data_IF_038516855084
#
_entry.id   IF_038516855084
#
_cell.length_a   1.000
_cell.length_b   1.000
_cell.length_c   1.000
_cell.angle_alpha   90.00
_cell.angle_beta   90.00
_cell.angle_gamma   90.00
#
_symmetry.space_group_name_H-M   'P 1'
#
loop_
_entity.id
_entity.type
_entity.pdbx_description
1 polymer ?
#
# COMPACT_ATOMS: atom_id res chain seq x y z
N UNK A 1 22.22 -14.69 -13.17
CA UNK A 1 21.14 -14.59 -12.29
C UNK A 1 20.78 -13.26 -11.49
N UNK A 2 20.14 -12.21 -11.97
CA UNK A 2 19.75 -10.90 -11.35
C UNK A 2 19.77 -11.36 -9.82
N UNK A 3 19.94 -11.13 -8.65
CA UNK A 3 19.31 -11.82 -7.52
C UNK A 3 18.23 -10.68 -7.13
N UNK A 4 17.03 -11.15 -6.52
CA UNK A 4 15.88 -10.95 -6.62
C UNK A 4 16.13 -10.18 -4.38
N UNK A 5 15.44 -8.75 -4.34
CA UNK A 5 16.16 -8.52 -3.63
C UNK A 5 14.12 -7.94 -2.84
N UNK A 6 13.70 -8.40 -1.63
CA UNK A 6 12.36 -7.92 -0.60
C UNK A 6 13.09 -6.90 0.07
N UNK A 7 12.54 -5.60 -0.20
CA UNK A 7 12.46 -4.54 0.73
C UNK A 7 11.34 -3.99 1.59
N UNK A 8 11.58 -3.71 2.87
CA UNK A 8 10.33 -3.26 3.43
C UNK A 8 10.14 -2.32 4.52
N UNK A 9 11.43 -1.60 4.52
CA UNK A 9 11.86 -0.22 5.36
C UNK A 9 12.45 0.79 4.03
N UNK A 10 13.77 1.57 5.00
CA UNK A 10 14.04 2.76 4.10
C UNK A 10 14.52 2.52 2.53
N UNK A 11 14.56 1.66 1.82
CA UNK A 11 14.97 1.07 1.03
C UNK A 11 13.68 1.20 -0.32
N UNK A 12 12.69 1.24 0.40
CA UNK A 12 10.77 1.29 -0.30
C UNK A 12 11.25 2.43 -0.97
N UNK A 13 10.49 2.23 -1.54
CA UNK A 13 10.15 3.38 -3.14
C UNK A 13 9.38 4.92 -1.69
N UNK A 14 9.94 6.03 -1.70
CA UNK A 14 9.71 7.18 -1.03
C UNK A 14 10.35 7.12 0.07
N UNK A 15 11.32 5.99 0.42
CA UNK A 15 12.09 6.35 1.60
C UNK A 15 13.52 6.77 1.32
N UNK A 16 14.06 6.78 1.75
CA UNK A 16 15.46 8.05 1.72
C UNK A 16 16.55 7.16 1.23
N UNK A 17 16.41 5.71 1.18
CA UNK A 17 17.70 5.26 0.75
C UNK A 17 17.24 4.51 -0.29
N UNK A 18 15.99 4.87 -0.82
CA UNK A 18 15.64 4.24 -2.20
C UNK A 18 16.26 4.62 -3.12
N UNK A 19 17.16 5.75 -3.32
CA UNK A 19 18.10 5.77 -4.68
C UNK A 19 18.67 4.39 -4.50
N UNK A 20 19.62 3.42 -3.74
CA UNK A 20 20.23 2.36 -4.11
C UNK A 20 19.92 1.13 -5.23
N UNK A 21 18.46 1.39 -5.28
CA UNK A 21 17.73 0.76 -6.32
C UNK A 21 17.21 1.57 -7.30
N UNK A 22 18.05 2.60 -7.85
CA UNK A 22 17.71 3.38 -8.84
C UNK A 22 18.18 2.47 -9.93
N UNK A 23 16.87 2.33 -11.21
CA UNK A 23 16.75 2.01 -12.11
C UNK A 23 16.85 0.32 -11.54
N UNK A 24 16.44 -0.30 -10.43
CA UNK A 24 16.39 -1.76 -10.34
C UNK A 24 14.82 -2.05 -11.62
N UNK A 25 14.56 -3.17 -11.32
CA UNK A 25 13.31 -3.51 -12.40
C UNK A 25 12.44 -3.98 -10.84
N UNK A 26 11.26 -3.02 -10.55
CA UNK A 26 10.10 -3.16 -9.72
C UNK A 26 9.84 -4.85 -10.28
N UNK A 27 9.56 -5.63 -9.62
CA UNK A 27 8.79 -7.21 -9.63
C UNK A 27 7.21 -7.27 -9.43
N UNK A 28 7.34 -6.55 -7.82
CA UNK A 28 6.10 -6.25 -6.79
C UNK A 28 6.10 -4.97 -6.46
N UNK A 29 5.06 -4.02 -6.19
CA UNK A 29 5.02 -3.20 -5.97
C UNK A 29 4.09 -3.54 -4.37
N UNK A 30 3.59 -4.70 -4.16
CA UNK A 30 2.66 -5.25 -3.48
C UNK A 30 3.21 -6.64 -3.17
N UNK A 31 3.89 -6.83 -2.11
CA UNK A 31 4.02 -8.43 -1.22
C UNK A 31 4.11 -8.22 -0.03
N UNK A 32 4.62 -9.30 0.10
CA UNK A 32 4.61 -9.70 1.60
C UNK A 32 5.36 -10.59 2.16
N UNK A 33 5.99 -10.76 3.61
CA UNK A 33 6.36 -12.02 4.39
C UNK A 33 6.36 -12.26 5.64
N UNK A 34 5.86 -13.10 6.01
CA UNK A 34 5.52 -13.50 7.27
C UNK A 34 7.26 -13.15 8.55
N UNK A 35 6.43 -12.57 9.36
CA UNK A 35 7.21 -11.77 10.48
C UNK A 35 6.68 -10.46 11.31
N UNK A 36 7.35 -10.02 11.58
CA UNK A 36 7.72 -8.49 12.69
C UNK A 36 8.46 -7.54 12.62
N UNK A 37 7.47 -6.58 12.50
CA UNK A 37 7.81 -5.19 12.13
C UNK A 37 8.35 -4.09 13.10
N UNK A 38 9.49 -3.62 13.34
CA UNK A 38 9.70 -2.83 14.30
C UNK A 38 10.73 -1.36 14.09
N UNK A 39 9.87 -0.36 15.03
CA UNK A 39 11.09 1.07 14.61
C UNK A 39 12.14 0.38 15.81
N UNK A 40 13.09 1.25 15.14
CA UNK A 40 14.28 0.91 15.78
C UNK A 40 14.30 2.40 16.37
N UNK A 41 13.42 3.41 16.41
CA UNK A 41 13.68 4.67 16.61
C UNK A 41 14.73 5.53 16.21
N UNK A 42 15.69 4.62 15.44
CA UNK A 42 16.92 5.57 14.91
C UNK A 42 16.14 6.25 13.27
N UNK A 43 15.05 6.42 12.88
CA UNK A 43 14.47 6.39 11.71
C UNK A 43 14.63 5.35 10.50
N UNK A 44 15.14 3.68 10.41
CA UNK A 44 14.55 2.81 10.00
C UNK A 44 14.04 1.97 10.73
N UNK A 45 13.36 0.90 10.10
CA UNK A 45 12.76 -0.39 10.60
C UNK A 45 13.65 -1.61 10.74
N UNK A 46 13.07 -2.48 11.57
CA UNK A 46 14.19 -4.19 11.40
C UNK A 46 12.92 -5.09 12.22
N UNK A 47 12.75 -6.12 10.67
CA UNK A 47 12.61 -7.10 10.78
C UNK A 47 12.82 -8.33 11.10
N UNK A 48 12.16 -9.17 12.39
CA UNK A 48 12.48 -10.04 13.38
C UNK A 48 11.93 -11.24 13.45
N UNK A 49 12.50 -12.23 13.14
CA UNK A 49 12.04 -13.84 13.27
C UNK A 49 11.40 -14.14 14.24
N UNK A 50 10.64 -13.55 15.28
CA UNK A 50 9.99 -14.09 16.20
C UNK A 50 8.74 -15.06 16.11
N UNK A 51 7.99 -15.31 17.34
CA UNK A 51 6.82 -15.74 17.72
C UNK A 51 5.67 -14.79 17.82
N UNK A 52 5.77 -13.94 16.69
CA UNK A 52 4.15 -13.13 16.28
C UNK A 52 3.52 -13.43 15.07
N UNK A 53 2.56 -13.73 15.29
CA UNK A 53 1.86 -13.89 13.71
C UNK A 53 1.69 -12.69 13.39
N UNK A 54 2.42 -12.86 12.17
CA UNK A 54 1.96 -10.91 11.50
C UNK A 54 2.59 -10.91 9.77
N UNK A 55 2.41 -10.05 8.95
CA UNK A 55 3.05 -9.66 7.36
C UNK A 55 3.50 -8.90 7.66
N UNK A 56 4.81 -8.36 6.98
CA UNK A 56 5.77 -7.52 6.78
C UNK A 56 5.74 -7.07 5.26
N UNK A 57 5.01 -5.87 5.23
CA UNK A 57 4.83 -5.42 4.03
C UNK A 57 6.03 -4.69 3.00
N UNK A 58 6.29 -4.62 2.21
CA UNK A 58 7.51 -4.36 1.30
C UNK A 58 6.79 -4.93 -0.22
N UNK A 59 8.52 -4.64 -1.13
CA UNK A 59 8.50 -4.44 -2.41
C UNK A 59 9.44 -5.58 -2.84
N UNK A 60 9.56 -5.72 -3.85
CA UNK A 60 10.25 -7.14 -4.49
C UNK A 60 10.87 -6.16 -5.74
N UNK A 61 12.24 -6.45 -5.79
CA UNK A 61 13.25 -6.00 -7.14
C UNK A 61 14.16 -6.94 -7.39
N UNK A 62 14.39 -6.95 -9.33
CA UNK A 62 15.57 -7.59 -9.68
C UNK A 62 16.81 -6.49 -9.69
N UNK A 63 17.89 -6.74 -8.18
CA UNK A 63 19.17 -6.29 -8.50
C UNK A 63 20.03 -6.57 -9.00
N UNK A 64 21.36 -5.94 -9.51
CA UNK A 64 22.53 -6.61 -10.33
C UNK A 64 23.40 -6.84 -8.62
N UNK A 65 24.54 -7.45 -8.94
CA UNK A 65 25.89 -7.57 -7.95
C UNK A 65 25.97 -6.44 -7.31
N UNK A 66 26.40 -5.17 -8.13
CA UNK A 66 26.83 -4.29 -7.73
C UNK A 66 25.89 -3.02 -6.52
N UNK A 67 24.54 -3.60 -6.94
CA UNK A 67 23.45 -2.62 -5.84
C UNK A 67 23.28 -3.38 -5.22
N UNK A 68 23.44 -4.49 -4.94
CA UNK A 68 23.53 -5.79 -3.88
C UNK A 68 24.63 -5.42 -2.52
N UNK A 69 25.85 -5.48 -3.02
CA UNK A 69 27.26 -4.73 -2.79
C UNK A 69 27.07 -3.43 -1.85
N UNK A 70 26.46 -2.80 -2.51
CA UNK A 70 26.81 -1.18 -2.16
C UNK A 70 25.30 -1.78 -0.58
N UNK A 71 24.06 -2.30 -1.18
CA UNK A 71 23.25 -2.30 0.12
C UNK A 71 23.82 -3.23 1.20
N UNK A 72 24.20 -4.05 1.12
CA UNK A 72 25.16 -5.14 1.89
C UNK A 72 26.24 -4.01 2.95
N UNK A 73 26.88 -2.87 2.22
CA UNK A 73 27.66 -1.91 2.81
C UNK A 73 26.53 -0.62 3.67
N UNK A 74 25.26 -0.54 3.64
CA UNK A 74 24.28 0.26 4.47
C UNK A 74 23.54 -0.46 5.13
N UNK A 75 23.82 -2.18 4.77
CA UNK A 75 23.40 -2.46 6.53
C UNK A 75 24.04 -3.31 6.80
N UNK A 76 25.27 -2.65 7.11
CA UNK A 76 26.28 -3.41 7.81
C UNK A 76 26.46 -4.71 8.02
N UNK A 77 26.61 -5.74 6.59
CA UNK A 77 26.32 -6.54 6.42
C UNK A 77 27.70 -7.34 6.02
N UNK A 78 27.80 -8.50 6.06
CA UNK A 78 29.76 -9.62 5.77
C UNK A 78 29.26 -10.90 6.17
N UNK A 79 29.40 -11.31 4.97
CA UNK A 79 28.70 -13.38 5.02
C UNK A 79 29.82 -13.28 5.83
N UNK A 80 29.19 -14.26 7.23
CA UNK A 80 29.36 -14.97 8.16
C UNK A 80 29.63 -14.49 9.26
N UNK A 81 29.69 -12.80 9.23
CA UNK A 81 30.44 -12.04 10.80
C UNK A 81 28.82 -11.85 11.69
N UNK A 82 29.37 -12.25 12.75
CA UNK A 82 28.23 -12.55 13.79
C UNK A 82 27.49 -11.34 13.98
N UNK A 83 28.15 -10.42 13.99
CA UNK A 83 27.99 -8.83 14.47
C UNK A 83 27.44 -7.62 13.88
N UNK A 84 27.25 -8.41 12.63
CA UNK A 84 25.76 -7.92 11.62
C UNK A 84 25.46 -6.64 12.18
N UNK A 85 24.99 -5.52 11.48
CA UNK A 85 23.94 -4.69 11.98
C UNK A 85 22.66 -5.61 11.61
N UNK A 86 22.11 -6.19 10.40
CA UNK A 86 21.33 -7.13 9.52
C UNK A 86 22.18 -7.92 8.86
N UNK A 87 21.37 -9.34 9.54
CA UNK A 87 21.89 -10.45 8.15
C UNK A 87 20.80 -10.88 7.31
N UNK A 88 21.37 -11.45 6.13
CA UNK A 88 20.79 -11.47 4.69
C UNK A 88 20.42 -12.83 4.18
N UNK A 89 18.92 -12.59 4.40
CA UNK A 89 18.38 -14.54 4.36
C UNK A 89 17.56 -14.43 3.21
N UNK A 90 17.48 -15.56 2.82
CA UNK A 90 16.89 -15.99 1.65
C UNK A 90 15.55 -16.13 2.37
N UNK A 91 13.94 -16.03 1.93
CA UNK A 91 12.68 -15.84 1.97
C UNK A 91 11.91 -15.85 0.96
N UNK A 92 10.98 -16.89 1.06
CA UNK A 92 9.70 -16.87 0.22
C UNK A 92 9.22 -15.15 0.83
N UNK A 93 8.63 -14.57 -0.57
CA UNK A 93 8.33 -13.64 -0.66
C UNK A 93 6.97 -13.80 -1.41
N UNK A 94 5.24 -13.44 -0.93
CA UNK A 94 4.15 -13.54 -1.93
C UNK A 94 3.55 -12.39 -2.26
N UNK A 95 2.96 -12.18 -3.31
CA UNK A 95 2.18 -11.03 -3.59
C UNK A 95 0.41 -11.00 -3.52
N UNK A 96 -0.01 -9.94 -4.04
CA UNK A 96 -1.96 -10.91 -3.82
C UNK A 96 -2.41 -11.23 -5.14
N UNK A 97 -1.60 -11.98 -5.66
CA UNK A 97 -2.01 -13.35 -6.54
C UNK A 97 -1.66 -14.37 -6.23
N UNK A 98 -1.06 -15.29 -5.33
CA UNK A 98 -0.41 -15.82 -4.12
C UNK A 98 0.51 -16.03 -5.04
N UNK A 99 1.51 -15.72 -5.88
CA UNK A 99 2.75 -15.68 -6.21
C UNK A 99 3.48 -15.88 -5.32
N UNK A 100 4.72 -17.07 -5.60
CA UNK A 100 5.70 -17.13 -4.49
C UNK A 100 7.16 -17.22 -5.06
N UNK A 101 7.92 -16.40 -4.40
CA UNK A 101 9.09 -16.10 -5.15
C UNK A 101 10.00 -16.35 -3.99
N UNK A 102 11.31 -16.67 -4.38
CA UNK A 102 12.35 -17.06 -3.33
C UNK A 102 13.35 -15.32 -3.40
N UNK A 103 13.64 -14.53 -2.44
CA UNK A 103 14.65 -13.54 -2.51
C UNK A 103 15.61 -13.38 -1.17
N UNK A 104 16.24 -12.48 -1.60
CA UNK A 104 16.88 -11.67 -0.31
C UNK A 104 16.51 -11.22 0.72
N UNK A 105 16.64 -10.92 1.75
CA UNK A 105 15.80 -9.78 2.74
C UNK A 105 17.52 -9.16 3.72
N UNK A 106 17.02 -8.51 4.51
CA UNK A 106 17.86 -8.33 5.67
C UNK A 106 16.73 -8.11 6.87
N UNK A 107 17.44 -9.08 7.82
CA UNK A 107 16.78 -9.56 8.84
C UNK A 107 17.64 -8.45 10.30
N UNK A 108 17.05 -8.41 10.99
CA UNK A 108 17.95 -7.99 12.43
C UNK A 108 18.57 -8.46 12.79
N UNK A 109 20.29 -8.53 13.39
CA UNK A 109 20.77 -8.90 13.67
C UNK A 109 20.99 -8.91 15.48
N UNK A 110 21.83 -9.31 16.12
CA UNK A 110 21.96 -9.49 17.83
C UNK A 110 21.90 -7.90 18.01
N UNK A 111 22.31 -6.84 17.54
CA UNK A 111 22.36 -5.45 17.69
C UNK A 111 21.06 -4.88 17.75
N UNK A 112 20.37 -6.01 16.86
CA UNK A 112 18.53 -5.27 16.88
C UNK A 112 17.36 -6.01 17.35
N UNK A 113 18.31 -7.01 17.90
CA UNK A 113 16.56 -8.11 18.86
C UNK A 113 16.01 -7.66 19.88
N UNK A 114 16.62 -6.61 20.65
CA UNK A 114 16.07 -6.09 21.21
C UNK A 114 15.34 -4.68 21.16
N UNK A 115 14.62 -4.82 20.39
CA UNK A 115 13.82 -3.69 19.04
C UNK A 115 12.15 -4.04 19.75
N UNK A 116 11.66 -3.20 20.45
CA UNK A 116 10.00 -3.38 20.88
C UNK A 116 9.10 -2.19 20.59
N UNK A 117 9.44 -1.07 19.29
CA UNK A 117 8.49 -0.44 19.31
C UNK A 117 7.67 -1.41 17.99
N UNK A 118 6.64 -2.07 17.72
CA UNK A 118 6.07 -2.78 17.45
C UNK A 118 5.52 -2.18 16.19
N UNK A 119 5.51 -2.56 14.82
CA UNK A 119 4.97 -1.80 13.77
C UNK A 119 3.56 -2.60 13.27
N UNK A 120 2.37 -2.68 14.27
CA UNK A 120 0.94 -3.43 13.85
C UNK A 120 0.67 -3.39 12.64
N UNK A 121 1.03 -2.60 11.48
CA UNK A 121 -0.18 -2.64 10.34
C UNK A 121 1.27 -3.40 9.06
N UNK A 122 2.49 -3.52 9.82
CA UNK A 122 3.21 -4.64 8.95
C UNK A 122 4.17 -3.38 7.96
N UNK A 123 3.95 -2.12 7.89
CA UNK A 123 3.92 -1.25 6.58
C UNK A 123 4.94 -0.17 7.20
N UNK A 124 6.01 0.15 6.47
CA UNK A 124 7.33 1.17 7.56
C UNK A 124 6.04 2.43 6.93
N UNK A 125 5.89 2.36 5.62
CA UNK A 125 5.84 4.07 4.40
C UNK A 125 4.23 4.11 5.39
N UNK A 126 3.49 3.49 5.79
CA UNK A 126 2.17 3.22 6.54
C UNK A 126 2.52 4.50 7.78
N UNK A 127 3.65 3.52 8.36
CA UNK A 127 4.00 3.78 10.19
C UNK A 127 4.45 5.42 9.73
N UNK A 128 5.65 5.48 8.99
CA UNK A 128 6.17 6.68 8.81
C UNK A 128 5.54 8.42 7.79
N UNK A 129 4.51 7.60 7.52
CA UNK A 129 3.99 8.65 6.61
C UNK A 129 2.49 9.19 7.76
N UNK A 130 2.09 8.24 8.73
CA UNK A 130 1.01 8.54 9.27
C UNK A 130 1.60 9.55 10.87
N UNK A 131 3.15 9.97 10.60
CA UNK A 131 3.69 11.12 11.74
C UNK A 131 3.03 12.23 11.42
N UNK A 132 3.19 12.72 10.09
CA UNK A 132 3.20 13.76 9.57
C UNK A 132 1.81 14.47 10.24
N UNK A 133 1.86 15.65 9.82
CA UNK A 133 0.60 16.83 10.08
C UNK A 133 -0.53 16.89 9.22
N UNK A 134 -0.20 17.15 8.04
CA UNK A 134 -0.74 17.02 6.61
C UNK A 134 -0.96 15.66 6.21
N UNK A 135 -2.02 15.17 6.23
CA UNK A 135 -2.33 13.56 5.17
C UNK A 135 -2.67 13.99 3.70
N UNK A 136 -2.41 13.22 2.96
CA UNK A 136 -3.51 13.34 1.71
C UNK A 136 -3.99 11.64 1.57
N UNK A 137 -5.32 11.82 1.62
CA UNK A 137 -6.29 11.04 1.29
C UNK A 137 -6.75 10.36 -0.09
N UNK A 138 -6.13 9.33 -0.88
CA UNK A 138 -6.91 9.18 -2.22
C UNK A 138 -8.35 8.69 -1.96
N UNK A 139 -8.89 8.62 -2.32
CA UNK A 139 -10.16 7.57 -2.48
C UNK A 139 -10.60 7.50 -4.08
N UNK A 140 -11.05 6.39 -4.52
CA UNK A 140 -11.33 5.65 -5.84
C UNK A 140 -12.41 4.94 -5.67
N UNK A 141 -13.03 4.46 -4.73
CA UNK A 141 -14.42 4.33 -4.42
C UNK A 141 -15.31 4.88 -3.44
N UNK A 142 -16.35 3.96 -2.95
CA UNK A 142 -17.63 5.17 -2.04
C UNK A 142 -17.06 6.57 -1.21
N UNK A 143 -15.64 6.20 -1.05
CA UNK A 143 -15.41 7.43 -0.07
C UNK A 143 -15.11 8.44 -1.19
N UNK A 144 -15.33 8.29 -2.48
CA UNK A 144 -15.75 9.51 -3.09
C UNK A 144 -16.39 10.65 -2.93
N UNK A 145 -17.78 9.85 -2.30
CA UNK A 145 -19.31 10.59 -2.10
C UNK A 145 -19.25 11.07 -0.79
N UNK A 146 -20.32 11.86 -0.18
CA UNK A 146 -20.49 12.33 1.55
C UNK A 146 -21.29 12.24 1.70
N UNK A 147 -22.05 11.00 1.68
CA UNK A 147 -23.27 11.08 1.98
C UNK A 147 -22.91 9.70 3.06
N UNK A 148 -21.65 9.02 3.32
CA UNK A 148 -21.34 8.01 4.50
C UNK A 148 -21.15 8.89 6.04
N UNK A 149 -19.98 10.21 5.21
CA UNK A 149 -19.24 11.27 5.87
C UNK A 149 -20.11 11.82 6.79
N UNK A 150 -21.20 12.38 6.06
CA UNK A 150 -22.33 13.06 6.85
C UNK A 150 -23.33 12.07 7.71
N UNK A 151 -23.84 10.91 6.91
CA UNK A 151 -24.11 10.11 8.42
C UNK A 151 -23.72 9.91 9.35
N UNK A 152 -22.26 9.75 9.75
CA UNK A 152 -21.40 9.53 10.30
C UNK A 152 -20.92 10.43 11.40
N UNK A 153 -21.17 11.73 10.97
CA UNK A 153 -20.67 12.91 11.48
C UNK A 153 -19.12 13.78 11.29
N UNK A 154 -18.88 12.58 10.67
CA UNK A 154 -17.49 13.20 9.98
C UNK A 154 -16.94 14.01 8.77
N UNK A 155 -17.80 14.27 8.12
CA UNK A 155 -18.14 15.02 6.82
C UNK A 155 -17.15 16.44 7.10
N UNK A 156 -17.09 17.10 8.22
CA UNK A 156 -16.06 17.77 8.46
C UNK A 156 -14.37 17.97 8.15
N UNK A 157 -14.36 16.42 8.73
CA UNK A 157 -12.86 15.76 7.77
C UNK A 157 -12.65 16.16 6.51
N UNK A 158 -13.44 15.70 5.76
CA UNK A 158 -12.77 15.71 4.48
C UNK A 158 -13.88 17.07 3.48
N UNK A 159 -13.83 18.02 3.85
CA UNK A 159 -14.49 19.40 3.46
C UNK A 159 -13.22 19.68 2.76
N UNK A 160 -11.93 19.63 2.77
CA UNK A 160 -10.86 20.18 1.97
C UNK A 160 -10.37 19.27 0.98
N UNK A 161 -11.12 19.12 0.06
CA UNK A 161 -11.07 18.55 -1.56
C UNK A 161 -9.46 19.15 -1.98
N UNK A 162 -8.58 18.41 -2.03
CA UNK A 162 -7.28 18.77 -2.87
C UNK A 162 -7.60 19.08 -4.50
N UNK A 163 -8.39 17.82 -4.89
CA UNK A 163 -8.48 17.83 -6.23
C UNK A 163 -8.84 16.00 -7.06
N UNK A 164 -8.63 16.24 -8.00
CA UNK A 164 -8.44 14.96 -8.14
C UNK A 164 -7.04 14.39 -8.88
N UNK A 165 -6.74 12.91 -8.86
CA UNK A 165 -5.28 12.09 -9.37
C UNK A 165 -5.29 11.09 -9.84
N UNK A 166 -4.29 10.90 -10.79
CA UNK A 166 -4.02 9.49 -11.53
C UNK A 166 -3.47 8.92 -10.46
N UNK A 167 -3.70 7.88 -10.57
CA UNK A 167 -2.94 6.57 -9.68
C UNK A 167 -2.51 5.68 -10.86
N UNK A 168 -1.28 5.68 -11.31
CA UNK A 168 -1.04 4.57 -12.44
C UNK A 168 0.24 3.42 -11.86
N UNK A 169 -0.10 2.06 -12.59
CA UNK A 169 0.32 0.57 -12.31
C UNK A 169 -1.12 0.01 -11.73
N UNK A 170 -2.33 0.78 -11.97
CA UNK A 170 -2.87 0.06 -10.34
C UNK A 170 -4.20 -0.01 -11.92
N UNK A 171 -5.13 -0.93 -11.93
CA UNK A 171 -6.59 -1.11 -12.05
C UNK A 171 -7.70 -1.11 -10.60
N UNK A 172 -8.80 -0.42 -11.41
CA UNK A 172 -9.72 -0.53 -10.29
C UNK A 172 -10.77 -1.91 -10.90
N UNK A 173 -10.98 -2.77 -9.51
CA UNK A 173 -11.66 -4.12 -9.73
C UNK A 173 -12.51 -4.17 -8.26
N UNK A 174 -14.18 -4.87 -8.38
CA UNK A 174 -14.84 -4.77 -8.05
C UNK A 174 -14.21 -6.30 -6.77
N UNK A 175 -13.12 -6.48 -7.11
CA UNK A 175 -12.55 -8.05 -6.72
C UNK A 175 -12.56 -7.95 -5.33
N UNK A 176 -12.61 -6.93 -4.08
CA UNK A 176 -12.75 -7.28 -2.90
C UNK A 176 -14.12 -8.18 -2.20
N UNK A 177 -13.74 -8.94 -1.57
CA UNK A 177 -15.20 -9.95 -1.59
C UNK A 177 -15.88 -9.73 -0.19
N UNK A 178 -17.14 -9.71 -0.53
CA UNK A 178 -18.07 -9.29 0.51
C UNK A 178 -19.00 -9.78 1.02
N UNK A 179 -20.13 -10.14 1.55
CA UNK A 179 -21.31 -10.77 1.69
C UNK A 179 -22.49 -10.18 0.60
N UNK A 180 -22.42 -9.28 0.13
CA UNK A 180 -23.38 -8.51 -0.83
C UNK A 180 -23.12 -7.94 -2.25
N UNK A 181 -21.83 -8.29 -2.38
CA UNK A 181 -21.08 -7.85 -3.69
C UNK A 181 -19.64 -7.45 -3.59
N UNK A 182 -19.68 -7.50 -5.15
CA UNK A 182 -17.95 -6.54 -4.80
C UNK A 182 -17.79 -5.51 -4.52
N UNK A 183 -16.93 -5.16 -3.61
CA UNK A 183 -16.38 -3.64 -3.51
C UNK A 183 -15.00 -3.30 -3.98
N UNK A 184 -15.06 -2.08 -4.38
CA UNK A 184 -13.79 -1.59 -5.10
C UNK A 184 -12.53 -1.49 -4.48
N UNK A 185 -11.86 -1.93 -5.40
CA UNK A 185 -10.20 -2.51 -5.04
C UNK A 185 -9.60 -1.85 -6.45
N UNK A 186 -8.35 -1.27 -5.54
CA UNK A 186 -6.94 -1.61 -6.68
C UNK A 186 -6.36 -2.56 -7.17
N UNK A 187 -5.63 -2.96 -8.22
CA UNK A 187 -4.92 -4.07 -8.48
C UNK A 187 -4.14 -3.93 -9.06
N UNK A 188 -2.75 -4.58 -9.27
CA UNK A 188 -1.33 -4.16 -9.95
C UNK A 188 -1.62 -4.75 -11.09
N UNK A 189 -1.66 -3.57 -12.03
CA UNK A 189 -1.94 -4.08 -13.68
C UNK A 189 -0.48 -2.39 -14.28
N UNK A 190 0.24 -3.09 -14.68
CA UNK A 190 1.18 -1.39 -15.26
C UNK A 190 0.98 -0.91 -16.37
N UNK A 191 -0.54 -1.46 -16.96
CA UNK A 191 -0.82 -1.19 -18.17
C UNK A 191 -1.96 -0.05 -18.22
N UNK A 192 -2.71 0.23 -16.85
CA UNK A 192 -3.49 0.87 -16.59
C UNK A 192 -3.34 2.02 -15.49
N UNK A 193 -4.32 2.58 -15.00
CA UNK A 193 -4.19 3.75 -13.90
C UNK A 193 -5.65 3.94 -13.55
N UNK A 194 -5.72 4.62 -12.42
CA UNK A 194 -6.91 4.92 -11.34
C UNK A 194 -7.12 6.54 -10.98
N UNK A 195 -8.60 6.97 -11.66
CA UNK A 195 -8.56 8.08 -11.14
C UNK A 195 -9.43 8.52 -9.88
N UNK A 196 -8.99 9.08 -8.80
CA UNK A 196 -9.55 9.17 -7.42
C UNK A 196 -9.39 10.82 -6.90
N UNK A 197 -10.27 10.88 -5.84
CA UNK A 197 -10.20 12.18 -5.13
C UNK A 197 -9.79 12.22 -4.02
N UNK A 198 -8.74 13.72 -4.13
CA UNK A 198 -7.98 13.56 -3.27
C UNK A 198 -8.42 14.76 -1.79
N UNK A 199 -8.25 13.80 -0.47
CA UNK A 199 -8.71 14.61 0.37
C UNK A 199 -7.59 15.27 1.27
N UNK A 200 -7.14 16.48 1.60
CA UNK A 200 -6.29 16.86 2.96
C UNK A 200 -7.31 16.67 4.06
N UNK A 201 -6.70 15.45 5.13
CA UNK A 201 -7.11 14.70 6.16
C UNK A 201 -6.65 14.91 7.66
N UNK A 202 -6.84 15.29 8.89
CA UNK A 202 -6.09 14.99 9.89
C UNK A 202 -6.26 13.75 10.65
N UNK A 203 -5.04 13.48 10.90
CA UNK A 203 -4.77 11.96 11.87
C UNK A 203 -6.68 10.97 12.02
N UNK A 204 -6.72 12.10 12.72
CA UNK A 204 -8.36 11.52 13.68
C UNK A 204 -9.71 11.09 12.30
N UNK A 205 -9.20 11.53 10.96
CA UNK A 205 -10.25 11.38 9.98
C UNK A 205 -9.38 9.68 9.27
N UNK A 206 -8.41 9.45 9.78
CA UNK A 206 -7.89 7.97 8.81
C UNK A 206 -7.91 6.90 10.49
N UNK A 207 -8.21 7.32 11.37
CA UNK A 207 -8.66 6.51 12.58
C UNK A 207 -10.33 5.88 12.24
N UNK A 208 -10.83 6.98 11.75
CA UNK A 208 -12.06 6.70 11.04
C UNK A 208 -12.40 6.21 9.96
N UNK A 209 -10.91 6.22 9.16
CA UNK A 209 -11.22 5.63 7.84
C UNK A 209 -10.70 4.11 7.98
N UNK A 210 -9.59 3.32 8.86
CA UNK A 210 -9.26 2.14 9.76
C UNK A 210 -10.19 1.51 9.97
N UNK A 211 -11.48 2.30 10.43
CA UNK A 211 -12.74 1.71 11.20
C UNK A 211 -13.53 1.33 9.73
N UNK A 212 -13.77 2.15 8.56
CA UNK A 212 -14.93 1.93 7.80
C UNK A 212 -14.29 1.30 6.82
N UNK A 213 -13.25 1.21 6.40
CA UNK A 213 -12.16 -0.42 5.35
C UNK A 213 -11.97 -1.32 6.03
N UNK A 214 -12.50 -1.40 7.40
CA UNK A 214 -12.57 -3.04 7.85
C UNK A 214 -11.02 -3.19 8.51
N UNK A 215 -10.00 -2.49 8.33
CA UNK A 215 -8.35 -2.72 8.87
C UNK A 215 -8.16 -3.98 9.90
N UNK A 216 -9.42 -3.23 11.12
CA UNK A 216 -8.85 -4.22 12.03
C UNK A 216 -9.68 -5.86 12.27
N UNK A 217 -10.45 -6.02 11.22
CA UNK A 217 -11.31 -7.15 10.29
C UNK A 217 -10.47 -7.79 9.33
N UNK A 218 -9.00 -6.96 8.62
CA UNK A 218 -8.60 -7.59 7.55
C UNK A 218 -9.26 -7.47 6.82
N UNK A 219 -10.02 -6.89 6.14
CA UNK A 219 -11.03 -6.76 5.20
C UNK A 219 -9.98 -5.76 3.56
N UNK A 220 -9.33 -4.86 4.54
CA UNK A 220 -8.23 -4.05 3.54
C UNK A 220 -7.39 -3.79 4.58
N UNK A 221 -5.67 -3.28 3.82
CA UNK A 221 -4.82 -2.65 4.37
C UNK A 221 -4.67 -1.70 4.56
N UNK A 222 -4.01 -0.40 4.80
CA UNK A 222 -3.54 0.91 4.57
C UNK A 222 -2.41 0.95 3.84
N UNK A 223 -2.23 1.40 2.54
CA UNK A 223 -0.77 1.67 2.24
C UNK A 223 -0.39 3.10 1.60
N UNK A 224 0.71 3.46 0.94
CA UNK A 224 1.17 4.35 0.97
C UNK A 224 1.48 4.36 -0.61
N UNK A 225 0.63 5.32 -1.80
CA UNK A 225 0.88 5.45 -3.01
C UNK A 225 1.07 5.98 -3.21
N UNK A 226 2.10 7.03 -4.47
CA UNK A 226 2.60 7.90 -5.15
C UNK A 226 1.25 8.90 -6.82
N UNK A 227 0.79 9.75 -6.35
CA UNK A 227 -0.29 9.61 -7.13
C UNK A 227 0.14 11.30 -8.17
N UNK A 228 -0.15 11.41 -9.35
CA UNK A 228 0.05 12.79 -10.29
C UNK A 228 -1.32 13.49 -9.84
N UNK A 229 -0.91 14.24 -8.96
CA UNK A 229 -2.05 15.31 -8.38
C UNK A 229 -1.35 16.80 -8.65
N UNK A 230 -2.58 17.53 -10.09
CA UNK A 230 -2.20 18.63 -10.22
C UNK A 230 -0.58 18.90 -11.40
N UNK A 231 -0.38 17.54 -11.87
CA UNK A 231 1.09 17.53 -12.39
C UNK A 231 2.16 17.44 -11.49
N UNK A 232 2.05 17.20 -10.21
CA UNK A 232 3.09 17.26 -9.15
C UNK A 232 2.61 15.70 -8.48
N UNK A 233 3.99 15.03 -8.59
CA UNK A 233 3.60 13.86 -7.58
C UNK A 233 3.92 13.90 -6.27
N UNK A 234 2.88 13.34 -5.60
CA UNK A 234 2.52 13.36 -4.16
C UNK A 234 2.49 11.90 -3.75
N UNK A 235 2.21 11.82 -2.44
CA UNK A 235 1.98 10.54 -1.87
C UNK A 235 1.14 10.66 -0.61
N UNK A 236 0.15 9.77 -0.82
CA UNK A 236 -1.14 9.85 0.05
C UNK A 236 -1.32 8.13 0.53
N UNK A 237 -1.81 8.33 1.28
CA UNK A 237 -2.63 7.31 2.36
C UNK A 237 -3.92 6.32 1.19
N UNK A 238 -4.23 5.21 1.19
CA UNK A 238 -5.07 4.57 0.78
C UNK A 238 -5.30 3.30 1.01
N UNK A 239 -6.43 2.71 0.58
CA UNK A 239 -6.82 1.38 1.29
C UNK A 239 -7.09 0.20 -0.26
N UNK A 240 -6.10 -0.88 0.35
CA UNK A 240 -6.31 -1.97 -0.82
C UNK A 240 -6.67 -2.98 -0.42
N UNK A 241 -7.60 -4.11 -0.67
CA UNK A 241 -8.08 -5.62 -0.62
C UNK A 241 -6.84 -6.40 -0.14
N UNK A 242 -6.70 -7.31 1.04
CA UNK A 242 -6.45 -7.97 1.74
C UNK A 242 -6.74 -9.37 1.21
N UNK A 243 -8.11 -9.53 0.68
CA UNK A 243 -8.47 -11.22 0.09
C UNK A 243 -8.75 -10.45 -1.72
N UNK A 244 -8.18 -10.77 -2.41
CA UNK A 244 -8.87 -10.45 -3.96
C UNK A 244 -9.43 -11.71 -4.54
N UNK A 245 -10.99 -11.49 -4.89
CA UNK A 245 -11.89 -12.95 -5.66
C UNK A 245 -11.74 -12.11 -6.99
N UNK A 246 -12.32 -13.15 -7.93
CA UNK A 246 -13.20 -12.26 -9.13
C UNK A 246 -13.96 -11.45 -9.16
N UNK A 247 -14.09 -10.89 -10.05
CA UNK A 247 -15.24 -9.29 -9.72
C UNK A 247 -16.89 -9.76 -9.99
N UNK A 248 -17.21 -9.13 -8.88
CA UNK A 248 -18.74 -9.30 -8.81
C UNK A 248 -19.31 -7.81 -9.13
N UNK A 249 -20.59 -7.81 -9.31
CA UNK A 249 -21.72 -6.75 -9.26
C UNK A 249 -21.23 -6.12 -8.33
N UNK A 250 -21.29 -4.66 -7.55
CA UNK A 250 -21.46 -4.11 -5.92
C UNK A 250 -22.83 -3.90 -6.05
N UNK A 251 -23.59 -3.75 -5.00
CA UNK A 251 -24.70 -3.20 -4.63
C UNK A 251 -25.16 -2.14 -5.52
N UNK A 252 -26.58 -1.65 -6.01
CA UNK A 252 -27.04 -0.54 -6.77
C UNK A 252 -26.16 0.72 -5.74
N UNK A 253 -26.94 0.58 -4.71
CA UNK A 253 -26.67 1.69 -3.76
C UNK A 253 -25.00 1.60 -3.47
N UNK A 254 -24.11 1.32 -3.51
CA UNK A 254 -22.50 0.99 -3.13
C UNK A 254 -22.11 1.84 -4.95
N UNK A 255 -22.28 1.14 -6.28
CA UNK A 255 -22.44 1.65 -7.36
C UNK A 255 -22.79 3.50 -7.78
N UNK A 256 -24.06 3.85 -6.84
CA UNK A 256 -24.75 5.21 -7.07
C UNK A 256 -23.87 5.93 -5.76
N UNK A 257 -23.35 5.89 -4.71
CA UNK A 257 -22.20 6.27 -4.27
C UNK A 257 -20.95 6.69 -4.74
N UNK A 258 -20.59 5.60 -5.35
CA UNK A 258 -19.41 5.79 -6.35
C UNK A 258 -19.10 6.92 -7.37
N UNK A 259 -20.79 6.99 -8.80
CA UNK A 259 -21.17 7.52 -9.41
C UNK A 259 -21.17 8.46 -9.03
N UNK A 260 -21.84 9.26 -7.75
CA UNK A 260 -22.10 10.19 -7.12
C UNK A 260 -20.82 11.13 -6.97
N UNK A 261 -20.11 10.78 -6.62
CA UNK A 261 -18.32 11.03 -5.59
C UNK A 261 -17.60 11.15 -6.64
N UNK A 262 -17.62 10.24 -7.61
CA UNK A 262 -16.73 10.54 -9.31
C UNK A 262 -17.14 11.48 -10.31
N UNK A 263 -18.66 12.17 -10.02
CA UNK A 263 -19.24 12.94 -11.16
C UNK A 263 -18.49 14.49 -10.93
N UNK A 264 -18.41 15.33 -11.43
CA UNK A 264 -17.68 16.38 -11.35
C UNK A 264 -15.93 16.61 -10.65
N UNK A 265 -15.54 15.20 -10.86
CA UNK A 265 -14.19 15.64 -9.95
C UNK A 265 -13.40 14.55 -10.65
N UNK A 266 -13.38 13.47 -11.13
CA UNK A 266 -12.89 12.59 -12.10
C UNK A 266 -13.01 13.15 -13.34
N UNK A 267 -12.26 12.82 -14.64
CA UNK A 267 -12.49 12.87 -16.15
C UNK A 267 -13.62 12.40 -16.87
N UNK A 268 -14.91 12.90 -17.27
CA UNK A 268 -16.12 11.94 -18.16
C UNK A 268 -15.56 11.13 -18.59
N UNK A 269 -13.91 10.72 -19.35
CA UNK A 269 -14.04 9.49 -19.86
C UNK A 269 -13.49 8.29 -18.64
N UNK A 270 -13.21 8.56 -17.80
CA UNK A 270 -12.75 7.75 -16.57
C UNK A 270 -14.22 7.10 -15.93
N UNK A 271 -14.85 8.41 -15.96
CA UNK A 271 -16.65 8.38 -15.10
C UNK A 271 -17.26 6.90 -16.27
N UNK A 272 -17.26 7.51 -17.31
CA UNK A 272 -18.03 6.30 -18.62
C UNK A 272 -17.17 5.72 -18.55
N UNK A 273 -16.04 4.97 -18.43
CA UNK A 273 -15.47 3.48 -18.34
C UNK A 273 -15.54 3.16 -17.33
N UNK A 274 -15.52 3.46 -15.91
CA UNK A 274 -16.11 3.16 -14.62
C UNK A 274 -17.71 2.79 -14.47
N UNK A 275 -18.68 3.34 -15.20
CA UNK A 275 -19.86 3.13 -15.70
C UNK A 275 -20.45 2.08 -16.28
N UNK A 276 -19.37 1.43 -17.02
CA UNK A 276 -19.37 0.62 -18.17
C UNK A 276 -19.23 -0.74 -17.72
N UNK A 277 -18.03 -0.49 -16.75
CA UNK A 277 -17.83 -1.43 -15.98
C UNK A 277 -18.49 -2.00 -15.01
N UNK A 278 -19.27 -1.32 -14.32
CA UNK A 278 -20.22 -1.54 -13.41
C UNK A 278 -21.27 -2.37 -14.38
N UNK A 279 -21.61 -1.62 -15.40
CA UNK A 279 -23.19 -1.85 -16.08
C UNK A 279 -22.78 -3.85 -16.38
N UNK A 280 -21.55 -3.82 -17.32
CA UNK A 280 -21.44 -4.86 -17.32
C UNK A 280 -21.33 -6.28 -16.36
N UNK A 281 -21.07 -5.71 -15.28
CA UNK A 281 -21.03 -6.72 -14.02
C UNK A 281 -22.00 -7.22 -13.44
N UNK A 282 -23.29 -6.03 -13.65
CA UNK A 282 -24.95 -5.96 -13.67
C UNK A 282 -25.48 -6.88 -14.54
N UNK A 283 -25.14 -7.26 -15.73
CA UNK A 283 -25.16 -8.26 -17.13
C UNK A 283 -24.48 -9.89 -16.80
N UNK A 284 -24.19 -9.74 -15.71
CA UNK A 284 -23.24 -11.47 -15.54
C UNK A 284 -24.57 -12.07 -14.79
#
# INVERSE_FOLDING_TARGET
MMPKLFVYGTLRNGGHNHFYLSNATSIYHQSWIEGSLYDTDNGYPVLLSDNRAGYVYGELYDVCSAQLKKIDQLEQYVEGDPDNLYDRECITVTNDKDDKVKALTYVGGKRLIDSNDWIETGDWNVHTYLKQQNLLYFAYGSCMDDERFTLQCVDHHFKNIIGSALLNGFELQFSRNSTDGGKADIVENNNEKVEGKVYQVPLEAVSYLYKREGVYVNAYRPIIIDILLKGENKRAITFIGTQKEAETAPTINYASEIMRGSSGFLSDSYVATLQNKINMLFKQ
#
